data_IF_723304091501
#
_entry.id   IF_723304091501
#
_cell.length_a   1.000
_cell.length_b   1.000
_cell.length_c   1.000
_cell.angle_alpha   90.00
_cell.angle_beta   90.00
_cell.angle_gamma   90.00
#
_symmetry.space_group_name_H-M   'P 1'
#
loop_
_entity.id
_entity.type
_entity.pdbx_description
1 polymer ?
#
# COMPACT_ATOMS: atom_id res chain seq x y z
N UNK A 1 7.11 9.07 -11.52
CA UNK A 1 7.79 7.83 -12.04
C UNK A 1 9.23 7.65 -10.94
N UNK A 2 9.68 8.24 -9.95
CA UNK A 2 10.21 8.11 -8.96
C UNK A 2 10.01 7.35 -8.10
N UNK A 3 8.46 8.02 -7.42
CA UNK A 3 7.85 7.53 -6.60
C UNK A 3 6.75 7.01 -6.50
N UNK A 4 6.39 6.54 -8.21
CA UNK A 4 5.18 5.71 -8.28
C UNK A 4 5.32 4.70 -9.33
N UNK A 5 4.71 3.81 -9.57
CA UNK A 5 4.61 2.86 -10.73
C UNK A 5 3.99 3.89 -11.78
N UNK A 6 4.86 3.75 -12.73
CA UNK A 6 3.84 4.10 -13.73
C UNK A 6 3.03 3.03 -14.77
N UNK A 7 1.71 3.17 -14.58
CA UNK A 7 1.15 2.07 -15.82
C UNK A 7 1.61 1.98 -17.09
N UNK A 8 1.48 2.83 -18.07
CA UNK A 8 1.86 2.89 -18.82
C UNK A 8 3.39 2.65 -19.69
N UNK A 9 4.65 2.63 -18.77
CA UNK A 9 5.62 2.49 -18.42
C UNK A 9 5.80 1.10 -18.29
N UNK A 10 5.16 0.96 -17.52
CA UNK A 10 5.16 -0.92 -17.32
C UNK A 10 4.47 -1.86 -18.29
N UNK A 11 3.44 -1.48 -18.50
CA UNK A 11 3.10 -1.92 -19.71
C UNK A 11 3.86 -2.09 -21.18
N UNK A 12 4.41 -0.71 -21.55
CA UNK A 12 5.45 -0.87 -22.24
C UNK A 12 6.11 -1.91 -22.47
N UNK A 13 7.33 -1.87 -20.55
CA UNK A 13 7.96 -3.29 -20.75
C UNK A 13 7.74 -4.49 -20.91
N UNK A 14 6.30 -4.52 -20.00
CA UNK A 14 5.54 -5.95 -20.40
C UNK A 14 5.44 -6.46 -21.88
N UNK A 15 5.54 -5.52 -22.63
CA UNK A 15 5.46 -5.90 -24.34
C UNK A 15 6.43 -6.31 -24.65
N UNK A 16 7.55 -5.24 -24.49
CA UNK A 16 8.72 -5.21 -24.57
C UNK A 16 9.51 -6.93 -24.49
N UNK A 17 8.97 -7.21 -23.35
CA UNK A 17 10.01 -8.50 -22.71
C UNK A 17 8.78 -9.74 -23.33
N UNK A 18 7.85 -9.18 -23.04
CA UNK A 18 6.64 -10.63 -23.74
C UNK A 18 6.21 -11.43 -22.57
N UNK A 19 5.96 -10.24 -21.74
CA UNK A 19 5.09 -10.71 -20.38
C UNK A 19 3.84 -11.03 -20.20
N UNK A 20 3.88 -12.58 -19.50
CA UNK A 20 2.18 -12.68 -19.78
C UNK A 20 1.84 -12.47 -18.47
N UNK A 21 2.15 -11.89 -17.41
CA UNK A 21 1.74 -11.19 -16.34
C UNK A 21 2.36 -9.87 -15.54
N UNK A 22 1.30 -9.00 -15.62
CA UNK A 22 1.75 -7.42 -14.80
C UNK A 22 1.65 -7.35 -13.55
N UNK A 23 1.97 -7.28 -12.04
CA UNK A 23 1.55 -6.54 -11.10
C UNK A 23 1.64 -5.05 -10.77
N UNK A 24 0.46 -4.79 -10.48
CA UNK A 24 0.29 -3.20 -10.08
C UNK A 24 -0.22 -3.30 -8.96
N UNK A 25 0.25 -2.86 -7.66
CA UNK A 25 -0.35 -2.01 -6.72
C UNK A 25 -0.90 -0.54 -6.92
N UNK A 26 -2.60 -0.67 -6.45
CA UNK A 26 -2.58 0.77 -6.35
C UNK A 26 -4.05 1.02 -5.46
N UNK A 27 -3.84 1.69 -4.18
CA UNK A 27 -2.68 2.28 -3.73
C UNK A 27 -1.06 1.42 -3.59
N UNK A 28 -0.32 1.86 -3.75
CA UNK A 28 1.04 1.31 -3.65
C UNK A 28 1.92 0.67 -2.52
N UNK A 29 2.29 0.09 -2.46
CA UNK A 29 3.46 0.03 -0.99
C UNK A 29 5.13 -0.30 -1.79
N UNK A 30 5.68 0.40 -1.48
CA UNK A 30 6.20 1.11 -0.12
C UNK A 30 6.01 2.57 -0.11
N UNK A 31 5.63 3.19 -1.71
CA UNK A 31 5.31 4.42 -1.41
C UNK A 31 4.56 5.60 -0.21
N UNK A 32 3.19 4.46 -0.75
CA UNK A 32 1.65 4.84 -0.59
C UNK A 32 0.80 5.61 -1.46
N UNK A 33 1.82 6.20 -2.70
CA UNK A 33 0.87 6.63 -3.86
C UNK A 33 -0.04 6.04 -4.58
N UNK A 34 -0.85 7.00 -5.01
CA UNK A 34 -1.89 6.17 -6.29
C UNK A 34 -1.76 6.67 -7.52
N UNK A 35 -2.95 5.53 -8.37
CA UNK A 35 -3.16 6.46 -9.68
C UNK A 35 -4.36 6.91 -9.00
N UNK A 36 -5.49 7.72 -9.76
CA UNK A 36 -7.03 7.71 -10.65
C UNK A 36 -7.56 6.18 -10.67
N UNK A 37 -8.39 5.85 -10.82
CA UNK A 37 -8.73 4.92 -11.60
C UNK A 37 -9.38 5.26 -12.74
N UNK A 38 -9.55 6.08 -13.23
CA UNK A 38 -9.98 6.21 -14.81
C UNK A 38 -8.65 6.49 -15.64
N UNK A 39 -7.49 6.95 -14.67
CA UNK A 39 -5.85 6.47 -15.80
C UNK A 39 -5.76 5.25 -16.05
N UNK A 40 -6.28 4.17 -14.92
CA UNK A 40 -5.91 2.76 -14.84
C UNK A 40 -7.14 2.35 -15.65
N UNK A 41 -8.11 2.73 -15.87
CA UNK A 41 -8.99 1.96 -16.92
C UNK A 41 -8.45 2.27 -18.44
N UNK A 42 -7.72 3.87 -18.40
CA UNK A 42 -7.59 4.24 -19.57
C UNK A 42 -6.20 3.39 -20.36
N UNK A 43 -5.18 2.88 -19.46
CA UNK A 43 -4.01 2.35 -19.39
C UNK A 43 -4.02 1.18 -19.64
N UNK A 44 -5.44 0.39 -19.33
CA UNK A 44 -5.65 -1.15 -19.75
C UNK A 44 -5.68 -1.12 -21.14
N UNK A 45 -5.59 -0.16 -22.18
CA UNK A 45 -5.71 -0.50 -23.50
C UNK A 45 -4.39 -0.88 -24.00
N UNK A 46 -3.53 -0.33 -23.32
CA UNK A 46 -2.01 -0.25 -23.63
C UNK A 46 -1.18 -1.75 -22.85
N UNK A 47 -2.09 -2.76 -22.46
CA UNK A 47 -1.95 -4.22 -21.78
C UNK A 47 -1.75 -5.20 -23.22
N UNK A 48 -0.75 -5.41 -23.17
CA UNK A 48 -0.42 -6.47 -24.09
C UNK A 48 -1.47 -7.70 -24.14
N UNK A 49 -1.53 -7.82 -25.58
CA UNK A 49 -2.37 -9.00 -25.99
C UNK A 49 -1.88 -10.51 -25.25
N UNK A 50 -2.83 -11.30 -24.37
CA UNK A 50 -2.45 -12.20 -23.70
C UNK A 50 -1.57 -12.50 -22.41
N UNK A 51 -1.30 -11.12 -22.26
CA UNK A 51 -1.00 -10.38 -20.73
C UNK A 51 -2.07 -10.61 -19.75
N UNK A 52 -1.90 -10.56 -18.40
CA UNK A 52 -3.17 -10.58 -17.35
C UNK A 52 -2.20 -9.36 -16.38
N UNK A 53 -3.15 -8.70 -15.94
CA UNK A 53 -2.76 -7.41 -14.91
C UNK A 53 -3.89 -8.29 -13.54
N UNK A 54 -2.48 -8.23 -12.67
CA UNK A 54 -2.84 -8.31 -11.22
C UNK A 54 -2.47 -7.48 -10.27
N UNK A 55 -4.44 -6.67 -10.05
CA UNK A 55 -4.31 -5.24 -9.41
C UNK A 55 -4.43 -5.57 -7.94
N UNK A 56 -3.39 -5.45 -7.55
CA UNK A 56 -3.70 -5.39 -5.82
C UNK A 56 -4.15 -4.05 -5.43
N UNK A 57 -5.08 -3.94 -4.43
CA UNK A 57 -6.27 -3.17 -3.78
C UNK A 57 -6.01 -3.49 -2.26
N UNK A 58 -4.82 -3.73 -1.92
CA UNK A 58 -4.89 -4.25 -0.55
C UNK A 58 -5.20 -2.73 0.56
N UNK A 59 -4.68 -1.72 -0.38
CA UNK A 59 -5.40 -0.41 0.52
C UNK A 59 -6.29 0.24 0.42
N UNK A 60 -7.18 0.13 -0.75
CA UNK A 60 -8.06 0.44 -1.42
C UNK A 60 -9.23 1.43 -0.57
N UNK A 61 -9.65 0.66 0.52
CA UNK A 61 -10.41 1.47 1.67
C UNK A 61 -9.74 2.67 2.11
N UNK A 62 -8.66 2.75 2.08
CA UNK A 62 -8.05 3.84 2.64
C UNK A 62 -7.85 5.24 1.41
N UNK A 63 -7.87 4.85 0.54
CA UNK A 63 -7.80 5.58 -0.66
C UNK A 63 -8.99 6.86 -0.75
N UNK A 64 -8.52 7.95 -1.89
CA UNK A 64 -9.51 8.88 -2.13
C UNK A 64 -10.87 8.34 -3.21
N UNK A 65 -12.21 8.80 -2.95
CA UNK A 65 -12.71 8.49 -4.07
C UNK A 65 -12.52 8.41 -5.42
N UNK A 66 -12.82 7.32 -6.14
CA UNK A 66 -12.20 7.41 -7.35
C UNK A 66 -10.89 6.92 -7.85
N UNK A 67 -10.29 5.95 -7.28
CA UNK A 67 -8.99 5.68 -6.91
C UNK A 67 -8.97 4.29 -7.28
N UNK A 68 -10.34 3.30 -7.48
CA UNK A 68 -10.71 2.20 -7.95
C UNK A 68 -10.96 2.69 -9.18
N UNK A 69 -10.35 1.93 -10.31
CA UNK A 69 -10.86 1.91 -11.83
C UNK A 69 -12.25 1.21 -11.89
N UNK A 70 -12.94 1.76 -12.85
CA UNK A 70 -14.20 1.45 -13.27
C UNK A 70 -13.73 -0.15 -14.32
N UNK A 71 -13.69 -1.18 -14.00
CA UNK A 71 -13.60 -2.46 -14.86
C UNK A 71 -15.04 -3.27 -15.14
N UNK A 72 -15.25 -3.84 -15.98
CA UNK A 72 -15.98 -4.87 -16.27
C UNK A 72 -15.61 -6.56 -15.31
N UNK A 73 -16.18 -6.65 -14.25
CA UNK A 73 -15.91 -7.72 -13.75
C UNK A 73 -15.48 -8.99 -14.47
N UNK A 74 -15.98 -9.08 -15.61
CA UNK A 74 -15.95 -10.18 -16.62
C UNK A 74 -14.65 -10.03 -17.82
N UNK A 75 -14.06 -8.78 -17.47
CA UNK A 75 -12.88 -8.63 -17.86
C UNK A 75 -11.87 -9.88 -17.87
N UNK A 76 -11.60 -10.37 -19.30
CA UNK A 76 -10.49 -11.82 -19.21
C UNK A 76 -9.06 -11.13 -18.50
N UNK A 77 -8.74 -9.99 -18.69
CA UNK A 77 -7.39 -9.65 -18.76
C UNK A 77 -7.37 -9.11 -16.91
N UNK A 78 -8.11 -9.14 -16.47
CA UNK A 78 -7.86 -8.14 -14.54
C UNK A 78 -8.52 -9.19 -13.79
N UNK A 79 -7.41 -9.01 -12.93
CA UNK A 79 -7.74 -9.99 -11.94
C UNK A 79 -7.51 -8.90 -10.01
N UNK A 80 -8.26 -8.52 -9.65
CA UNK A 80 -8.39 -7.68 -8.59
C UNK A 80 -8.29 -8.02 -7.60
N UNK A 81 -7.38 -8.16 -6.70
CA UNK A 81 -6.89 -8.52 -5.15
C UNK A 81 -7.26 -7.78 -4.07
N UNK A 82 -8.23 -7.89 -3.02
CA UNK A 82 -8.52 -7.40 -1.57
C UNK A 82 -8.37 -8.31 -0.68
N UNK A 83 -7.85 -7.72 0.52
CA UNK A 83 -7.68 -8.20 1.58
C UNK A 83 -8.02 -7.70 3.13
N UNK A 84 -8.67 -8.41 3.85
CA UNK A 84 -9.34 -8.14 5.41
C UNK A 84 -7.87 -8.04 6.36
N UNK A 85 -7.01 -7.69 5.66
CA UNK A 85 -5.36 -7.90 6.94
C UNK A 85 -5.61 -6.20 6.98
N UNK A 86 -6.20 -5.11 6.29
CA UNK A 86 -5.67 -3.69 6.76
C UNK A 86 -6.55 -3.31 6.99
N UNK A 87 -8.07 -2.43 6.22
CA UNK A 87 -8.49 -1.40 7.00
C UNK A 87 -9.80 -2.05 7.43
N UNK A 88 -9.90 -3.75 7.45
CA UNK A 88 -11.02 -4.29 8.40
C UNK A 88 -10.02 -4.78 9.64
N UNK A 89 -8.54 -5.02 9.77
CA UNK A 89 -8.19 -5.81 11.35
C UNK A 89 -7.67 -6.63 11.28
N UNK A 90 -8.16 -7.55 10.24
CA UNK A 90 -7.87 -8.94 10.23
C UNK A 90 -6.85 -9.58 9.82
N UNK A 91 -5.43 -8.74 9.96
CA UNK A 91 -4.34 -9.47 9.61
C UNK A 91 -4.00 -10.64 9.80
N UNK A 92 -4.37 -11.08 11.24
CA UNK A 92 -4.11 -12.93 11.94
C UNK A 92 -5.08 -13.37 11.05
N UNK A 93 -6.55 -13.61 10.64
CA UNK A 93 -7.08 -14.30 9.63
C UNK A 93 -6.74 -15.20 8.69
N UNK A 94 -6.24 -14.68 7.82
CA UNK A 94 -5.52 -14.90 6.90
C UNK A 94 -6.33 -14.66 6.00
N UNK A 95 -7.00 -13.87 5.37
CA UNK A 95 -8.37 -13.99 4.49
C UNK A 95 -8.45 -12.52 3.65
N UNK A 96 -8.02 -13.10 2.35
CA UNK A 96 -8.62 -11.80 1.21
C UNK A 96 -9.49 -12.61 0.12
N UNK A 97 -9.81 -11.87 -0.81
CA UNK A 97 -10.78 -12.05 -1.98
C UNK A 97 -9.68 -11.65 -3.60
N UNK A 98 -10.31 -12.22 -4.43
CA UNK A 98 -10.08 -12.06 -5.79
C UNK A 98 -11.43 -12.30 -6.56
N UNK A 99 -11.29 -10.61 -7.31
CA UNK A 99 -12.69 -10.73 -8.50
C UNK A 99 -12.27 -10.32 -9.66
N UNK A 100 -12.71 -11.00 -10.80
CA UNK A 100 -11.95 -11.13 -12.15
C UNK A 100 -13.10 -12.48 -12.97
N UNK A 101 -12.85 -12.25 -14.16
CA UNK A 101 -13.85 -13.52 -14.92
C UNK A 101 -13.62 -14.65 -14.48
N UNK A 102 -14.86 -15.58 -14.61
CA UNK A 102 -15.00 -16.89 -13.87
C UNK A 102 -14.07 -17.66 -14.44
N UNK A 103 -13.65 -18.04 -15.31
CA UNK A 103 -12.55 -18.67 -15.92
C UNK A 103 -11.25 -18.88 -15.27
N UNK A 104 -10.54 -16.98 -15.13
CA UNK A 104 -9.47 -16.80 -14.34
C UNK A 104 -9.69 -16.78 -12.99
N UNK A 105 -10.64 -16.59 -11.88
CA UNK A 105 -10.51 -17.27 -10.52
C UNK A 105 -10.73 -19.05 -10.37
N UNK A 106 -11.86 -19.53 -11.32
CA UNK A 106 -11.31 -21.42 -11.19
C UNK A 106 -10.33 -21.21 -11.37
N UNK A 107 -9.21 -21.16 -11.92
CA UNK A 107 -8.23 -21.45 -11.93
C UNK A 107 -6.90 -21.36 -10.99
N UNK A 108 -7.79 -20.48 -9.93
CA UNK A 108 -7.20 -20.91 -8.77
C UNK A 108 -7.80 -22.08 -7.85
N UNK A 109 -8.63 -23.21 -8.40
CA UNK A 109 -9.22 -24.04 -7.58
C UNK A 109 -7.84 -25.03 -8.02
N UNK A 110 -7.00 -25.20 -8.98
CA UNK A 110 -5.81 -25.68 -9.32
C UNK A 110 -4.50 -25.94 -8.25
N UNK A 111 -4.91 -25.09 -7.68
CA UNK A 111 -3.34 -24.88 -6.72
C UNK A 111 -3.57 -24.49 -5.53
N UNK A 112 -5.17 -23.79 -5.14
CA UNK A 112 -5.55 -23.57 -4.08
C UNK A 112 -5.59 -24.59 -2.79
N UNK A 113 -5.29 -24.03 -1.73
CA UNK A 113 -5.39 -25.34 -0.53
C UNK A 113 -6.98 -25.22 -0.23
N UNK A 114 -7.66 -26.09 -0.35
CA UNK A 114 -8.89 -26.30 -0.55
C UNK A 114 -9.45 -26.53 1.25
N UNK A 115 -9.20 -26.36 1.90
CA UNK A 115 -9.14 -26.19 3.63
C UNK A 115 -8.08 -24.65 4.23
N UNK A 116 -7.18 -23.97 3.71
CA UNK A 116 -7.04 -23.27 4.05
C UNK A 116 -7.52 -21.73 4.60
N UNK A 117 -8.65 -22.09 4.36
CA UNK A 117 -9.53 -20.39 5.49
C UNK A 117 -10.62 -21.28 6.57
N UNK A 118 -10.30 -20.65 7.46
CA UNK A 118 -11.16 -21.05 8.63
C UNK A 118 -12.39 -20.46 8.49
N UNK A 119 -13.52 -21.46 9.03
CA UNK A 119 -14.69 -21.24 9.28
C UNK A 119 -14.53 -19.49 10.03
N UNK A 120 -14.19 -19.23 10.95
CA UNK A 120 -13.75 -18.33 12.08
C UNK A 120 -13.76 -16.70 11.16
N UNK A 121 -12.04 -17.21 9.96
CA UNK A 121 -12.40 -16.35 9.03
C UNK A 121 -12.93 -15.88 8.07
N UNK A 122 -14.02 -16.84 7.88
CA UNK A 122 -15.47 -16.45 6.98
C UNK A 122 -15.87 -16.18 7.21
N UNK A 123 -16.39 -16.22 8.18
CA UNK A 123 -17.96 -15.67 9.16
C UNK A 123 -17.17 -13.86 9.50
N UNK A 124 -16.09 -14.01 10.05
CA UNK A 124 -15.64 -12.86 10.24
C UNK A 124 -15.52 -11.72 9.51
N UNK A 125 -14.79 -12.55 8.01
CA UNK A 125 -14.90 -11.38 6.49
C UNK A 125 -16.59 -11.10 6.80
N UNK A 126 -17.42 -11.35 6.83
CA UNK A 126 -18.61 -11.27 6.07
C UNK A 126 -19.36 -10.40 7.49
N UNK A 127 -18.95 -10.39 8.47
CA UNK A 127 -19.11 -9.37 9.67
C UNK A 127 -18.62 -8.44 9.38
N UNK A 128 -17.42 -8.26 8.70
CA UNK A 128 -16.59 -7.16 8.96
C UNK A 128 -16.83 -6.15 7.52
N UNK A 129 -17.53 -7.08 6.49
CA UNK A 129 -18.13 -6.22 5.10
C UNK A 129 -19.44 -5.80 5.85
N UNK A 130 -19.88 -6.13 6.19
CA UNK A 130 -21.06 -5.43 7.02
C UNK A 130 -21.23 -4.14 8.06
N UNK A 131 -20.11 -4.40 8.59
CA UNK A 131 -19.62 -2.95 9.67
C UNK A 131 -18.90 -1.63 8.73
N UNK A 132 -19.79 -1.28 7.82
CA UNK A 132 -19.70 -0.28 7.29
C UNK A 132 -18.93 1.40 8.21
N UNK A 133 -19.91 0.94 9.33
CA UNK A 133 -19.64 2.16 10.34
C UNK A 133 -18.25 2.25 11.11
N UNK A 134 -17.70 0.78 11.25
CA UNK A 134 -16.14 0.74 12.15
C UNK A 134 -15.13 0.96 10.89
N UNK A 135 -15.84 0.75 9.49
CA UNK A 135 -14.69 1.07 8.41
C UNK A 135 -14.51 2.48 8.42
N UNK A 136 -15.77 3.42 8.76
CA UNK A 136 -15.72 4.68 8.21
C UNK A 136 -14.74 5.40 9.50
N UNK A 137 -14.96 4.75 10.51
CA UNK A 137 -14.52 4.94 12.10
C UNK A 137 -12.54 4.77 11.78
N UNK A 138 -12.39 3.78 11.31
CA UNK A 138 -10.78 3.29 10.77
C UNK A 138 -9.69 4.22 10.13
N UNK A 139 -11.40 4.54 8.70
CA UNK A 139 -10.57 5.38 7.39
C UNK A 139 -10.36 6.69 8.16
N UNK A 140 -11.13 7.29 9.01
CA UNK A 140 -10.87 8.22 9.71
C UNK A 140 -9.47 8.94 10.54
N UNK A 141 -9.67 7.92 11.54
CA UNK A 141 -7.95 7.28 12.24
C UNK A 141 -7.08 7.85 11.57
N UNK A 142 -7.51 6.44 10.59
CA UNK A 142 -5.70 6.77 9.74
C UNK A 142 -5.73 7.83 9.06
N UNK A 143 -6.96 8.90 8.42
CA UNK A 143 -6.46 10.12 8.11
C UNK A 143 -6.37 11.23 8.81
N UNK A 144 -6.46 10.77 9.88
CA UNK A 144 -5.65 11.84 11.12
C UNK A 144 -4.53 11.71 11.58
N UNK A 145 -3.97 10.11 11.59
CA UNK A 145 -2.43 9.67 11.63
C UNK A 145 -2.12 9.85 10.57
N UNK A 146 -2.05 10.07 9.34
CA UNK A 146 -1.31 10.60 8.43
C UNK A 146 -1.21 12.39 8.22
N UNK A 147 -2.56 13.04 8.85
CA UNK A 147 -1.70 14.50 9.28
C UNK A 147 -0.87 14.42 10.05
N UNK A 148 -0.66 14.19 11.21
CA UNK A 148 -0.32 13.93 12.56
C UNK A 148 1.16 13.66 11.83
N UNK A 149 1.63 12.71 11.44
CA UNK A 149 3.06 12.56 10.55
C UNK A 149 3.29 13.19 9.80
N UNK A 150 2.91 14.02 8.80
CA UNK A 150 3.15 15.18 7.53
C UNK A 150 3.45 16.33 8.93
N UNK A 151 2.75 16.47 10.00
CA UNK A 151 2.93 17.73 10.85
C UNK A 151 4.42 17.25 11.92
N UNK A 152 4.74 16.20 12.23
CA UNK A 152 6.06 15.66 12.76
C UNK A 152 6.87 15.53 11.69
N UNK A 153 6.66 15.35 10.28
CA UNK A 153 7.82 15.43 9.62
C UNK A 153 8.11 16.87 9.24
N UNK A 154 7.49 18.13 9.25
CA UNK A 154 7.36 19.38 9.04
C UNK A 154 7.92 20.26 9.94
N UNK A 155 7.36 19.74 11.31
CA UNK A 155 8.53 20.32 12.47
C UNK A 155 9.97 19.95 12.83
N UNK A 156 10.07 18.99 11.89
CA UNK A 156 11.58 18.56 11.38
C UNK A 156 12.38 18.96 10.28
N UNK A 157 11.81 19.42 8.88
CA UNK A 157 12.60 20.74 8.27
C UNK A 157 12.74 19.24 7.33
N UNK A 158 11.89 17.81 7.30
CA UNK A 158 11.47 16.82 6.20
C UNK A 158 10.05 16.96 5.68
N UNK A 159 9.84 16.37 4.36
CA UNK A 159 8.63 16.29 4.06
C UNK A 159 8.04 14.67 3.75
N UNK A 160 7.15 14.66 3.43
CA UNK A 160 6.18 13.10 3.59
C UNK A 160 6.05 13.29 2.02
N UNK A 161 5.73 12.40 1.51
CA UNK A 161 4.97 11.60 0.01
C UNK A 161 3.45 11.63 0.60
N UNK A 162 2.64 12.15 -0.49
CA UNK A 162 1.05 11.76 -0.18
C UNK A 162 1.15 10.17 -0.40
N UNK A 163 0.01 9.91 0.90
CA UNK A 163 -0.11 8.56 0.92
C UNK A 163 -1.99 8.38 0.85
N UNK A 164 -2.05 7.30 0.50
CA UNK A 164 -3.43 6.72 0.37
C UNK A 164 -3.51 5.20 1.02
N UNK A 165 -2.58 5.23 1.85
CA UNK A 165 -2.38 3.82 2.32
C UNK A 165 -2.20 3.85 4.09
N UNK A 166 -2.05 3.17 4.56
CA UNK A 166 -2.12 2.82 6.69
C UNK A 166 -0.90 3.52 6.65
N UNK A 167 0.46 3.84 5.85
CA UNK A 167 1.27 4.28 6.32
C UNK A 167 1.87 5.96 5.37
N UNK A 168 3.04 6.00 5.73
CA UNK A 168 3.55 7.36 5.26
C UNK A 168 4.87 7.05 4.92
N UNK A 169 5.68 7.85 3.72
CA UNK A 169 6.36 7.58 3.26
C UNK A 169 7.31 9.06 3.74
N UNK A 170 8.68 9.06 4.82
CA UNK A 170 8.76 10.38 4.73
C UNK A 170 10.27 10.43 4.37
N UNK A 171 10.17 11.35 3.10
CA UNK A 171 11.59 11.59 3.03
C UNK A 171 12.89 12.33 3.48
N UNK A 172 13.75 11.89 4.09
CA UNK A 172 14.88 11.86 5.50
C UNK A 172 15.92 13.24 5.23
N UNK A 173 15.76 13.91 3.42
CA UNK A 173 16.23 15.09 3.11
C UNK A 173 17.84 14.58 2.67
N UNK A 174 18.17 13.30 2.51
CA UNK A 174 19.57 12.67 1.88
C UNK A 174 18.95 11.36 1.27
N UNK A 175 20.15 10.92 0.98
CA UNK A 175 20.43 9.46 -0.20
C UNK A 175 19.81 8.11 1.49
N UNK A 176 19.91 7.44 0.66
CA UNK A 176 19.97 5.90 1.35
C UNK A 176 20.31 5.56 2.39
N UNK A 177 21.88 5.83 2.86
CA UNK A 177 22.81 5.93 3.70
C UNK A 177 22.26 6.82 4.95
N UNK A 178 21.91 7.94 4.61
CA UNK A 178 21.49 8.40 5.38
C UNK A 178 19.88 8.33 6.27
N UNK A 179 19.32 7.78 5.39
CA UNK A 179 17.89 7.81 5.73
C UNK A 179 18.01 6.06 6.49
N UNK A 180 19.26 5.03 6.32
CA UNK A 180 19.23 3.64 6.72
C UNK A 180 19.99 4.38 8.38
N UNK A 181 20.85 5.50 8.50
CA UNK A 181 21.31 5.88 9.69
C UNK A 181 20.36 6.58 10.76
N UNK A 182 18.80 7.19 10.08
CA UNK A 182 17.91 7.66 10.70
C UNK A 182 16.97 6.68 11.41
N UNK A 183 16.52 5.39 10.37
CA UNK A 183 16.09 4.26 10.70
C UNK A 183 16.84 3.81 12.26
N UNK A 184 18.16 3.33 11.77
CA UNK A 184 18.61 3.01 13.05
C UNK A 184 18.74 3.89 14.07
N UNK A 185 19.19 5.09 14.45
CA UNK A 185 18.58 5.79 15.51
C UNK A 185 17.33 6.35 16.06
N UNK A 186 16.16 5.01 15.12
CA UNK A 186 14.80 5.45 15.83
C UNK A 186 14.69 3.98 16.19
N UNK A 187 15.42 3.44 16.17
CA UNK A 187 15.28 1.37 16.43
C UNK A 187 16.15 1.84 17.84
N UNK A 188 16.75 2.51 17.65
CA UNK A 188 17.46 2.22 18.90
C UNK A 188 16.77 3.23 20.42
N UNK A 189 15.74 4.15 20.09
CA UNK A 189 15.00 4.53 20.78
C UNK A 189 13.30 4.01 20.72
N UNK A 190 13.72 2.80 20.39
CA UNK A 190 12.06 1.55 20.62
C UNK A 190 11.47 2.27 19.68
N UNK A 191 11.55 3.00 18.53
CA UNK A 191 10.46 3.18 17.22
C UNK A 191 11.21 2.61 16.30
N UNK A 192 10.24 1.48 15.71
CA UNK A 192 10.42 0.39 14.86
C UNK A 192 10.00 1.48 13.49
N UNK A 193 10.69 1.40 12.57
CA UNK A 193 10.30 2.04 11.32
C UNK A 193 10.53 1.16 10.15
N UNK A 194 10.13 1.17 8.79
CA UNK A 194 10.31 0.52 7.76
C UNK A 194 11.29 1.25 6.71
N UNK A 195 11.96 0.80 5.63
CA UNK A 195 12.44 1.91 4.46
C UNK A 195 12.38 1.10 3.17
N UNK A 196 11.86 1.39 1.96
CA UNK A 196 12.37 0.95 0.63
C UNK A 196 13.94 0.39 0.83
N UNK A 197 13.88 -0.69 -0.33
CA UNK A 197 15.56 -1.00 -0.49
C UNK A 197 15.94 -0.24 -1.44
N UNK A 198 15.44 -0.03 -2.73
CA UNK A 198 15.97 0.26 -3.82
C UNK A 198 15.90 2.04 -3.99
N UNK A 199 17.12 2.21 -4.71
CA UNK A 199 16.72 3.90 -4.83
C UNK A 199 16.27 3.95 -6.21
N UNK A 200 15.42 5.23 -6.41
CA UNK A 200 15.19 6.71 -5.69
C UNK A 200 14.58 6.17 -4.16
N UNK A 201 14.16 5.33 -3.92
CA UNK A 201 13.18 4.93 -2.96
C UNK A 201 13.77 4.73 -1.51
N UNK A 202 15.00 4.14 -1.55
CA UNK A 202 15.50 4.09 -0.11
C UNK A 202 16.01 5.45 0.39
N UNK A 203 15.60 7.00 0.17
CA UNK A 203 15.64 8.20 0.94
C UNK A 203 15.03 8.73 1.80
N UNK A 204 13.76 7.42 1.84
CA UNK A 204 12.78 7.44 2.69
C UNK A 204 12.78 6.43 3.47
N UNK A 205 11.91 6.57 4.65
CA UNK A 205 11.68 5.70 5.99
C UNK A 205 10.10 5.75 5.77
N UNK A 206 9.45 4.75 6.29
CA UNK A 206 7.45 4.31 5.99
C UNK A 206 7.52 4.21 7.26
N UNK A 207 6.54 4.96 7.94
CA UNK A 207 6.11 4.79 9.34
C UNK A 207 4.91 4.75 8.87
N UNK A 208 3.91 3.89 10.17
CA UNK A 208 2.68 3.21 9.83
C UNK A 208 2.04 4.21 10.70
N UNK A 209 0.41 4.03 10.05
CA UNK A 209 -0.22 5.36 11.01
C UNK A 209 -0.87 4.52 12.20
N UNK A 210 0.15 5.07 13.49
CA UNK A 210 -0.16 4.24 14.80
C UNK A 210 -1.22 4.91 15.52
N UNK A 211 -1.09 4.78 16.47
CA UNK A 211 -2.30 5.81 17.79
C UNK A 211 -1.63 6.93 17.82
N UNK A 212 -2.36 7.53 18.72
CA UNK A 212 -2.35 8.84 18.86
C UNK A 212 -0.79 8.47 19.52
N UNK A 213 -0.97 8.32 20.54
CA UNK A 213 0.31 7.72 21.61
C UNK A 213 1.75 7.44 21.37
N UNK A 214 1.29 6.57 20.24
CA UNK A 214 2.64 6.22 19.66
C UNK A 214 3.22 7.11 18.54
N UNK A 215 2.41 7.81 17.78
CA UNK A 215 2.75 9.29 17.07
C UNK A 215 3.71 10.24 17.88
N UNK A 216 2.89 10.14 19.06
CA UNK A 216 3.51 10.89 20.26
C UNK A 216 5.01 10.83 20.88
N UNK A 217 5.29 9.77 20.71
CA UNK A 217 6.70 8.49 20.67
C UNK A 217 7.55 9.12 19.51
N UNK A 218 7.19 8.82 18.35
CA UNK A 218 7.82 9.42 17.21
C UNK A 218 8.59 10.47 17.49
N UNK A 219 7.34 11.70 17.22
CA UNK A 219 7.19 13.53 17.44
C UNK A 219 8.64 13.55 18.77
N UNK A 220 8.67 12.93 19.60
CA UNK A 220 10.13 12.77 20.18
C UNK A 220 11.12 12.51 19.89
N UNK A 221 11.29 11.05 19.44
CA UNK A 221 12.66 10.15 18.78
C UNK A 221 13.27 11.20 17.81
N UNK A 222 11.90 11.22 16.87
CA UNK A 222 12.71 11.78 15.21
C UNK A 222 13.45 13.00 15.48
N UNK A 223 13.43 14.15 16.03
CA UNK A 223 14.66 15.18 16.21
C UNK A 223 15.67 14.86 16.75
N UNK A 224 15.41 13.62 17.84
CA UNK A 224 16.70 13.26 18.33
C UNK A 224 17.64 12.48 17.85
N UNK A 225 16.62 11.37 17.19
CA UNK A 225 17.72 10.73 15.62
C UNK A 225 18.32 11.22 14.81
N UNK A 226 17.34 12.34 13.91
CA UNK A 226 17.87 13.48 13.36
C UNK A 226 19.19 14.28 13.89
N UNK A 227 19.56 14.65 15.32
CA UNK A 227 20.66 15.91 15.56
C UNK A 227 21.56 14.49 15.83
N UNK A 228 21.30 13.49 16.17
CA UNK A 228 22.83 12.14 16.15
C UNK A 228 23.30 12.07 14.42
N UNK A 229 22.49 11.83 13.72
CA UNK A 229 22.99 11.43 12.46
C UNK A 229 23.35 12.74 11.57
N UNK A 230 23.36 13.48 12.15
CA UNK A 230 23.51 14.93 11.54
C UNK A 230 25.12 15.81 12.03
N UNK A 231 25.73 14.98 13.12
CA UNK A 231 26.84 15.53 13.58
C UNK A 231 26.64 16.42 14.79
#
# INVERSE_FOLDING_TARGET
VEDHEDPSLLFAKAHEVGAKLVYLANPDNPMGTWHEGAKLTVALDDLPEGCLLLLDEAYIEFAPHGTAPTIDAEDPRVIRMRTFSKAHGMAGARIGYATGAADLIKSFDKIRNHFGMTRVAQAGALAALEDAEWLSHVQEEVAQARRRIDQIAGDNGLSTLPSATNFVALDCGGDGDFAKSVLDALVERDVFVRMPFVAPQNRCIRISCGRPQDLDVLAKALPEALAEVRG
#
